data_IF_198219129849
#
_entry.id   IF_198219129849
#
_cell.length_a   1.000
_cell.length_b   1.000
_cell.length_c   1.000
_cell.angle_alpha   90.00
_cell.angle_beta   90.00
_cell.angle_gamma   90.00
#
_symmetry.space_group_name_H-M   'P 1'
#
loop_
_entity.id
_entity.type
_entity.pdbx_description
1 polymer ?
#
# COMPACT_ATOMS: atom_id res chain seq x y z
N UNK A 1 -12.02 -22.19 -4.81
CA UNK A 1 -13.39 -22.66 -4.00
C UNK A 1 -14.41 -21.69 -4.47
N UNK A 2 -13.84 -20.40 -4.17
CA UNK A 2 -15.09 -19.21 -5.10
C UNK A 2 -14.90 -19.46 -6.27
N UNK A 3 -14.17 -19.54 -7.18
CA UNK A 3 -14.23 -19.16 -8.80
C UNK A 3 -14.30 -20.31 -8.74
N UNK A 4 -14.30 -21.81 -8.00
CA UNK A 4 -14.94 -22.66 -8.52
C UNK A 4 -16.62 -22.66 -8.35
N UNK A 5 -16.85 -22.13 -7.75
CA UNK A 5 -18.79 -21.97 -7.48
C UNK A 5 -18.88 -20.75 -8.74
N UNK A 6 -18.51 -19.97 -9.11
CA UNK A 6 -18.93 -18.75 -9.64
C UNK A 6 -18.51 -19.55 -11.20
N UNK A 7 -17.73 -20.50 -11.27
CA UNK A 7 -17.48 -21.13 -12.33
C UNK A 7 -18.36 -22.19 -12.86
N UNK A 8 -19.38 -22.94 -11.94
CA UNK A 8 -20.28 -23.51 -11.64
C UNK A 8 -21.75 -22.80 -12.02
N UNK A 9 -21.92 -21.47 -11.15
CA UNK A 9 -23.22 -20.59 -11.62
C UNK A 9 -23.46 -20.13 -13.39
N UNK A 10 -22.08 -19.46 -13.90
CA UNK A 10 -21.58 -18.98 -15.03
C UNK A 10 -21.52 -20.12 -16.09
N UNK A 11 -21.57 -21.25 -15.99
CA UNK A 11 -20.98 -21.97 -17.47
C UNK A 11 -22.52 -22.77 -17.36
N UNK A 12 -23.08 -23.20 -16.46
CA UNK A 12 -24.24 -24.02 -16.61
C UNK A 12 -23.14 -25.57 -16.55
N UNK A 13 -22.13 -25.52 -16.13
CA UNK A 13 -21.59 -26.78 -15.94
C UNK A 13 -21.87 -27.95 -14.47
N UNK A 14 -21.77 -29.32 -15.42
CA UNK A 14 -22.07 -29.79 -14.06
C UNK A 14 -20.94 -30.51 -12.59
N UNK A 15 -21.58 -30.86 -11.96
CA UNK A 15 -20.19 -30.98 -10.78
C UNK A 15 -18.77 -31.62 -11.29
N UNK A 16 -19.19 -32.61 -12.40
CA UNK A 16 -17.89 -33.43 -12.67
C UNK A 16 -16.80 -32.59 -13.86
N UNK A 17 -17.77 -31.52 -14.48
CA UNK A 17 -17.03 -30.88 -15.72
C UNK A 17 -16.29 -29.79 -14.55
N UNK A 18 -16.47 -28.96 -14.06
CA UNK A 18 -16.17 -28.04 -12.87
C UNK A 18 -14.79 -28.69 -12.39
N UNK A 19 -15.28 -30.16 -11.28
CA UNK A 19 -14.19 -30.78 -11.10
C UNK A 19 -12.64 -31.13 -12.09
N UNK A 20 -13.07 -31.38 -12.99
CA UNK A 20 -12.19 -31.50 -14.31
C UNK A 20 -11.56 -29.83 -14.57
N UNK A 21 -12.11 -29.01 -14.84
CA UNK A 21 -11.76 -28.13 -15.05
C UNK A 21 -10.62 -27.01 -14.26
N UNK A 22 -10.74 -27.70 -13.03
CA UNK A 22 -9.95 -27.53 -11.73
C UNK A 22 -8.88 -28.27 -11.71
N UNK A 23 -9.20 -29.45 -11.96
CA UNK A 23 -7.88 -30.65 -11.70
C UNK A 23 -8.43 -30.91 -9.83
N UNK A 24 -9.66 -31.00 -9.50
CA UNK A 24 -10.03 -31.14 -8.08
C UNK A 24 -11.31 -32.43 -8.16
N UNK A 25 -11.47 -32.83 -7.26
CA UNK A 25 -12.67 -34.08 -6.84
C UNK A 25 -13.68 -33.14 -7.11
N UNK A 26 -14.23 -34.00 -7.47
CA UNK A 26 -15.74 -33.73 -7.47
C UNK A 26 -16.89 -34.19 -6.45
N UNK A 27 -16.00 -34.92 -5.35
CA UNK A 27 -17.20 -34.32 -4.03
C UNK A 27 -16.31 -33.11 -3.38
N UNK A 28 -15.36 -32.38 -3.75
CA UNK A 28 -14.88 -31.24 -3.04
C UNK A 28 -16.13 -30.29 -3.62
N UNK A 29 -16.35 -30.27 -5.31
CA UNK A 29 -17.39 -29.26 -5.84
C UNK A 29 -18.83 -29.39 -5.22
N UNK A 30 -18.99 -30.20 -5.05
CA UNK A 30 -20.08 -30.53 -3.89
C UNK A 30 -20.52 -30.39 -3.14
N UNK A 31 -19.93 -30.68 -2.65
CA UNK A 31 -19.36 -29.91 -0.88
C UNK A 31 -19.46 -28.34 -0.59
N UNK A 32 -18.76 -27.99 -2.00
CA UNK A 32 -18.35 -26.43 -2.07
C UNK A 32 -19.53 -25.81 -2.14
N UNK A 33 -20.37 -26.82 -3.17
CA UNK A 33 -21.28 -25.90 -3.88
C UNK A 33 -22.82 -25.98 -2.54
N UNK A 34 -22.85 -27.24 -1.87
CA UNK A 34 -23.70 -27.23 -0.83
C UNK A 34 -23.17 -26.31 0.12
N UNK A 35 -22.03 -25.84 0.63
CA UNK A 35 -21.65 -24.87 1.69
C UNK A 35 -22.08 -23.71 1.17
N UNK A 36 -22.24 -22.83 -0.48
CA UNK A 36 -22.40 -21.98 -0.96
C UNK A 36 -24.10 -21.72 -0.78
N UNK A 37 -24.81 -22.69 -1.14
CA UNK A 37 -26.27 -22.61 -0.83
C UNK A 37 -26.86 -22.55 0.71
N UNK A 38 -26.29 -22.66 1.61
CA UNK A 38 -26.76 -22.87 3.12
C UNK A 38 -25.83 -21.47 3.99
N UNK A 39 -24.76 -21.11 3.30
CA UNK A 39 -24.18 -19.87 4.28
C UNK A 39 -23.49 -19.08 2.77
N UNK A 40 -23.97 -18.88 2.00
CA UNK A 40 -23.33 -18.20 0.69
C UNK A 40 -21.69 -18.53 0.99
N UNK A 41 -21.40 -16.77 0.19
CA UNK A 41 -20.10 -16.76 0.11
C UNK A 41 -19.23 -17.16 1.27
N UNK A 42 -19.81 -16.37 2.90
CA UNK A 42 -19.23 -16.50 4.09
C UNK A 42 -18.91 -17.79 4.21
N UNK A 43 -19.49 -19.19 3.71
CA UNK A 43 -19.35 -19.96 4.14
C UNK A 43 -17.95 -20.78 3.52
N UNK A 44 -17.71 -20.50 2.27
CA UNK A 44 -16.66 -20.57 1.57
C UNK A 44 -15.16 -20.16 2.26
N UNK A 45 -15.54 -19.22 2.91
CA UNK A 45 -14.38 -18.60 3.43
C UNK A 45 -13.39 -19.33 4.51
N UNK A 46 -12.09 -19.45 4.71
CA UNK A 46 -10.72 -20.03 5.62
C UNK A 46 -11.59 -20.45 6.78
N UNK A 47 -11.94 -20.89 7.10
CA UNK A 47 -12.12 -21.44 8.93
C UNK A 47 -10.61 -22.11 9.20
N UNK A 48 -10.57 -20.87 10.60
CA UNK A 48 -9.28 -21.85 10.94
C UNK A 48 -9.54 -23.33 11.12
N UNK A 49 -8.81 -24.49 10.84
CA UNK A 49 -8.83 -26.25 10.93
C UNK A 49 -8.24 -25.83 12.47
N UNK A 50 -8.84 -26.96 13.42
CA UNK A 50 -8.14 -27.36 14.37
C UNK A 50 -8.50 -27.28 15.33
N UNK A 51 -8.56 -27.87 16.82
CA UNK A 51 -8.66 -27.60 18.18
C UNK A 51 -8.50 -25.64 18.40
N UNK A 52 -9.31 -25.04 19.20
CA UNK A 52 -8.69 -23.95 19.84
C UNK A 52 -7.30 -23.80 20.46
N UNK A 53 -6.32 -23.60 20.24
CA UNK A 53 -5.28 -23.64 20.97
C UNK A 53 -5.21 -22.64 22.29
N UNK A 54 -5.05 -23.61 23.34
CA UNK A 54 -5.02 -23.65 24.61
C UNK A 54 -3.96 -22.68 25.06
N UNK A 55 -3.27 -22.27 24.20
CA UNK A 55 -1.78 -21.60 24.49
C UNK A 55 -2.34 -20.13 23.85
N UNK A 56 -1.98 -18.82 25.04
CA UNK A 56 -1.92 -17.85 24.49
C UNK A 56 -0.67 -17.60 23.19
N UNK A 57 -0.90 -17.71 21.86
CA UNK A 57 0.04 -16.94 20.96
C UNK A 57 0.01 -15.82 21.77
N UNK A 58 1.23 -15.25 21.87
CA UNK A 58 1.57 -13.79 21.89
C UNK A 58 1.29 -13.07 20.49
N UNK A 59 0.30 -11.90 20.28
CA UNK A 59 0.67 -11.33 18.63
C UNK A 59 1.79 -11.19 18.43
N UNK A 60 1.98 -11.28 17.36
CA UNK A 60 3.07 -11.17 16.53
C UNK A 60 3.09 -9.48 16.94
N UNK A 61 4.30 -8.92 17.77
CA UNK A 61 4.43 -7.56 18.09
C UNK A 61 4.04 -7.19 16.34
N UNK A 62 3.70 -6.16 16.69
CA UNK A 62 3.08 -4.87 15.41
C UNK A 62 4.48 -4.35 15.34
N UNK A 63 5.45 -4.62 15.05
CA UNK A 63 7.01 -4.19 14.83
C UNK A 63 7.49 -2.94 13.45
N UNK A 64 6.39 -3.85 12.69
CA UNK A 64 6.53 -2.74 11.16
C UNK A 64 5.70 -1.91 11.15
N UNK A 65 4.45 -1.28 12.08
CA UNK A 65 3.57 -0.34 11.84
C UNK A 65 4.42 0.68 12.37
N UNK A 66 4.98 0.73 13.58
CA UNK A 66 6.19 1.89 14.28
C UNK A 66 7.22 2.14 13.25
N UNK A 67 7.72 1.56 12.53
CA UNK A 67 9.02 1.77 11.89
C UNK A 67 8.53 2.20 10.18
N UNK A 68 7.40 2.59 10.47
CA UNK A 68 6.40 2.71 8.87
C UNK A 68 6.40 4.27 9.62
N UNK A 69 5.65 4.67 10.53
CA UNK A 69 5.24 5.71 11.27
C UNK A 69 7.01 6.59 10.83
N UNK A 70 8.04 6.11 11.49
CA UNK A 70 8.87 6.69 11.90
C UNK A 70 9.55 7.05 10.36
N UNK A 71 9.94 6.52 9.38
CA UNK A 71 9.85 6.56 7.95
C UNK A 71 9.26 7.41 7.78
N UNK A 72 8.09 7.78 7.48
CA UNK A 72 7.20 8.67 7.15
C UNK A 72 7.48 10.11 8.17
N UNK A 73 7.76 10.25 9.16
CA UNK A 73 8.28 11.62 9.47
C UNK A 73 9.56 12.03 9.17
N UNK A 74 10.75 10.92 8.84
CA UNK A 74 11.69 11.23 8.09
C UNK A 74 11.59 11.91 6.84
N UNK A 75 10.55 11.41 6.10
CA UNK A 75 9.93 11.85 4.36
C UNK A 75 9.76 13.21 4.99
N UNK A 76 8.85 13.38 5.84
CA UNK A 76 8.36 15.20 6.08
C UNK A 76 9.47 16.20 6.55
N UNK A 77 10.39 15.65 7.31
CA UNK A 77 11.34 16.17 7.71
C UNK A 77 12.82 17.36 6.83
N UNK A 78 12.99 15.89 5.52
CA UNK A 78 13.56 15.99 3.93
C UNK A 78 12.57 16.87 3.61
N UNK A 79 11.57 17.25 3.35
CA UNK A 79 10.81 18.01 2.08
C UNK A 79 10.77 19.28 3.03
N UNK A 80 10.56 19.34 4.03
CA UNK A 80 10.71 20.87 5.25
C UNK A 80 11.81 21.32 4.91
N UNK A 81 13.07 20.67 5.38
CA UNK A 81 14.70 21.06 4.93
C UNK A 81 14.97 21.69 3.40
N UNK A 82 14.14 20.62 2.69
CA UNK A 82 14.81 20.86 1.07
C UNK A 82 13.66 22.17 0.28
N UNK A 83 12.47 23.01 1.43
CA UNK A 83 11.82 23.73 1.00
C UNK A 83 12.68 25.11 1.74
N UNK A 84 13.15 24.92 2.93
CA UNK A 84 13.84 25.79 3.83
C UNK A 84 15.14 25.88 2.66
N UNK A 85 15.68 25.32 2.34
CA UNK A 85 17.11 25.24 1.46
C UNK A 85 16.57 25.87 0.12
N UNK A 86 15.98 25.82 -0.21
CA UNK A 86 15.45 26.55 -1.36
C UNK A 86 15.14 27.96 -1.32
N UNK A 87 13.91 28.35 -0.39
CA UNK A 87 13.81 29.60 -0.25
C UNK A 87 15.24 30.49 0.32
N UNK A 88 15.85 29.87 1.01
CA UNK A 88 17.38 30.42 1.63
C UNK A 88 18.31 30.58 0.08
N UNK A 89 18.66 29.93 -0.67
CA UNK A 89 19.24 29.80 -2.18
C UNK A 89 18.48 31.15 -2.93
N UNK A 90 17.34 31.25 -3.19
CA UNK A 90 16.36 31.81 -3.58
C UNK A 90 16.56 33.17 -3.25
N UNK A 91 16.77 33.27 -1.92
CA UNK A 91 16.65 34.95 -1.32
C UNK A 91 18.11 34.96 -1.09
N UNK A 92 19.18 34.71 -1.25
CA UNK A 92 20.72 35.03 -1.26
C UNK A 92 21.10 35.43 -2.79
N UNK A 93 20.66 34.58 -3.57
CA UNK A 93 20.53 34.97 -5.46
C UNK A 93 20.21 36.27 -5.20
N UNK A 94 18.95 36.52 -4.99
CA UNK A 94 18.01 37.62 -5.21
C UNK A 94 18.71 38.69 -4.77
N UNK A 95 19.36 38.96 -3.28
CA UNK A 95 20.21 39.74 -2.44
C UNK A 95 21.58 39.71 -2.87
N UNK A 96 22.25 39.21 -3.85
CA UNK A 96 23.03 38.75 -4.57
C UNK A 96 23.39 39.69 -6.15
N UNK A 97 21.90 39.41 -6.85
CA UNK A 97 21.79 40.06 -8.05
C UNK A 97 20.81 41.78 -7.80
N UNK A 98 20.40 42.18 -6.24
CA UNK A 98 20.59 43.32 -6.35
C UNK A 98 21.80 44.22 -6.05
N UNK A 99 22.80 43.03 -5.35
CA UNK A 99 24.06 44.10 -4.69
C UNK A 99 24.82 44.44 -6.01
N UNK A 100 25.08 43.48 -7.21
CA UNK A 100 25.54 43.81 -8.28
C UNK A 100 24.57 44.86 -9.12
N UNK A 101 23.57 44.69 -9.14
CA UNK A 101 22.84 45.96 -9.57
C UNK A 101 23.20 47.25 -9.46
N UNK A 102 23.27 47.54 -7.75
CA UNK A 102 23.47 48.55 -7.28
C UNK A 102 25.02 48.76 -7.23
N UNK A 103 26.21 48.33 -7.56
CA UNK A 103 27.17 48.04 -7.65
C UNK A 103 27.47 48.71 -9.21
N UNK A 104 27.09 48.51 -9.96
CA UNK A 104 26.83 49.23 -11.49
C UNK A 104 26.63 50.34 -11.76
N UNK A 105 25.33 50.67 -10.85
CA UNK A 105 25.03 52.10 -10.84
C UNK A 105 25.45 53.17 -9.97
N UNK A 106 26.85 52.71 -9.60
CA UNK A 106 27.46 53.96 -8.65
C UNK A 106 28.65 54.82 -9.89
N UNK A 107 28.00 55.91 -9.83
CA UNK A 107 29.12 57.12 -10.79
C UNK A 107 30.59 56.68 -10.92
N UNK A 108 31.62 56.64 -11.42
CA UNK A 108 32.73 56.35 -11.09
C UNK A 108 33.30 57.57 -10.48
N UNK A 109 34.24 56.99 -9.08
CA UNK A 109 34.14 57.85 -7.98
C UNK A 109 35.57 58.77 -8.73
N UNK A 110 34.83 60.11 -9.07
CA UNK A 110 36.01 61.13 -9.29
C UNK A 110 37.30 61.22 -8.90
N UNK A 111 38.26 60.91 -9.54
CA UNK A 111 39.54 61.02 -8.29
C UNK A 111 40.52 61.75 -9.00
N UNK A 112 40.08 63.05 -8.09
CA UNK A 112 41.13 64.33 -8.06
C UNK A 112 40.42 65.47 -8.83
#
# INVERSE_FOLDING_TARGET
KLAVVDYYQTSGAGVVSAAAHFGINASQVAVWMKIFKTEGVAGLRPKPRGRRSTVKHKKPKQVKKLELSEKEAYQQEILKLRGELYHTRMERDFLKKLGAVSKNNLPPKKQQ
#
